data_IF_407638833305
#
_entry.id   IF_407638833305
#
_cell.length_a   1.000
_cell.length_b   1.000
_cell.length_c   1.000
_cell.angle_alpha   90.00
_cell.angle_beta   90.00
_cell.angle_gamma   90.00
#
_symmetry.space_group_name_H-M   'P 1'
#
loop_
_entity.id
_entity.type
_entity.pdbx_description
1 polymer ?
#
# COMPACT_ATOMS: atom_id res chain seq x y z
N UNK A 1 23.40 -28.61 51.19
CA UNK A 1 23.13 -27.59 51.19
C UNK A 1 23.69 -26.09 50.26
N UNK A 2 25.27 -26.65 49.52
CA UNK A 2 25.78 -25.74 49.07
C UNK A 2 25.12 -25.05 47.60
N UNK A 3 23.74 -26.02 46.75
CA UNK A 3 22.87 -25.42 46.18
C UNK A 3 21.80 -24.47 46.86
N UNK A 4 21.74 -24.23 47.80
CA UNK A 4 20.65 -23.29 48.14
C UNK A 4 21.48 -22.10 48.69
N UNK A 5 22.74 -22.62 48.93
CA UNK A 5 23.33 -20.96 49.14
C UNK A 5 23.73 -20.48 47.54
N UNK A 6 24.10 -21.29 46.75
CA UNK A 6 24.60 -20.63 45.22
C UNK A 6 23.11 -19.93 44.75
N UNK A 7 21.80 -20.54 45.12
CA UNK A 7 20.54 -20.16 44.87
C UNK A 7 20.15 -18.82 45.30
N UNK A 8 20.57 -19.10 46.53
CA UNK A 8 20.41 -17.28 47.61
C UNK A 8 21.32 -16.31 47.10
N UNK A 9 22.37 -16.83 46.85
CA UNK A 9 23.57 -15.68 46.25
C UNK A 9 23.25 -15.68 44.80
N UNK A 10 22.36 -16.08 43.97
CA UNK A 10 21.91 -15.62 42.66
C UNK A 10 20.67 -14.64 42.87
N UNK A 11 19.92 -15.17 43.87
CA UNK A 11 18.68 -14.23 44.29
C UNK A 11 18.92 -12.51 44.56
N UNK A 12 20.16 -12.60 45.56
CA UNK A 12 20.72 -11.39 45.78
C UNK A 12 21.35 -10.43 45.10
N UNK A 13 22.87 -11.26 44.30
CA UNK A 13 23.05 -10.53 42.97
C UNK A 13 21.74 -10.08 42.17
N UNK A 14 20.59 -10.74 41.35
CA UNK A 14 19.78 -10.16 40.40
C UNK A 14 18.85 -9.40 41.37
N UNK A 15 18.69 -9.34 42.83
CA UNK A 15 18.21 -7.74 43.46
C UNK A 15 18.48 -6.77 43.33
N UNK A 16 20.23 -6.96 43.45
CA UNK A 16 21.33 -5.83 43.09
C UNK A 16 20.72 -4.73 42.44
N UNK A 17 20.86 -3.61 42.15
CA UNK A 17 20.09 -2.92 41.26
C UNK A 17 21.22 -1.99 40.10
N UNK A 18 22.82 -2.46 40.11
CA UNK A 18 23.94 -2.34 39.79
C UNK A 18 25.05 -3.23 39.45
N UNK A 19 24.02 -4.19 38.37
CA UNK A 19 24.71 -5.49 37.84
C UNK A 19 25.21 -4.69 36.63
N UNK A 20 26.20 -5.50 35.63
CA UNK A 20 26.37 -4.97 34.31
C UNK A 20 25.23 -5.43 33.35
N UNK A 21 24.74 -6.80 33.81
CA UNK A 21 23.80 -7.06 33.09
C UNK A 21 22.35 -6.12 32.75
N UNK A 22 21.94 -4.94 34.35
CA UNK A 22 20.99 -4.20 34.15
C UNK A 22 21.68 -2.84 33.21
N UNK A 23 23.07 -2.58 33.30
CA UNK A 23 22.92 -1.51 32.73
C UNK A 23 23.14 -1.58 31.55
N UNK A 24 23.32 -2.40 30.74
CA UNK A 24 23.60 -3.29 29.62
C UNK A 24 22.28 -3.23 29.22
N UNK A 25 21.13 -3.72 30.03
CA UNK A 25 19.92 -3.83 29.40
C UNK A 25 18.98 -2.04 29.32
N UNK A 26 19.51 -1.36 30.23
CA UNK A 26 19.00 0.05 30.36
C UNK A 26 19.80 1.14 29.26
N UNK A 27 21.30 0.53 28.36
CA UNK A 27 21.49 1.43 27.92
C UNK A 27 20.78 0.57 26.07
N UNK A 28 20.28 -0.71 26.44
CA UNK A 28 19.57 -0.92 24.64
C UNK A 28 18.50 -0.26 25.01
N UNK A 29 17.95 -0.17 25.88
CA UNK A 29 16.11 0.34 26.34
C UNK A 29 16.24 1.91 26.01
N UNK A 30 17.31 2.46 26.21
CA UNK A 30 17.83 4.29 25.55
C UNK A 30 17.63 3.80 24.02
N UNK A 31 18.63 2.67 23.98
CA UNK A 31 18.95 2.72 21.84
C UNK A 31 17.31 2.66 21.19
N UNK A 32 16.60 1.50 21.78
CA UNK A 32 15.41 1.30 21.32
C UNK A 32 14.81 2.44 21.59
N UNK A 33 14.34 3.26 22.47
CA UNK A 33 13.96 4.65 22.77
C UNK A 33 14.40 5.59 21.47
N UNK A 34 15.58 5.65 21.32
CA UNK A 34 16.05 6.53 20.18
C UNK A 34 15.52 6.25 19.07
N UNK A 35 15.89 5.23 18.42
CA UNK A 35 15.56 4.68 17.24
C UNK A 35 13.75 4.19 17.25
N UNK A 36 12.89 4.77 18.14
CA UNK A 36 11.51 4.59 17.89
C UNK A 36 11.24 5.87 17.90
N UNK A 37 11.59 6.92 18.43
CA UNK A 37 11.62 8.33 17.84
C UNK A 37 12.20 8.84 16.74
N UNK A 38 13.41 8.37 16.37
CA UNK A 38 13.38 8.54 14.63
C UNK A 38 12.25 7.87 13.94
N UNK A 39 11.94 6.52 13.96
CA UNK A 39 11.18 6.17 12.73
C UNK A 39 9.87 6.41 13.21
N UNK A 40 9.37 7.13 14.23
CA UNK A 40 8.00 7.97 14.32
C UNK A 40 7.75 8.78 13.55
N UNK A 41 9.38 9.84 13.23
CA UNK A 41 9.32 11.20 12.27
C UNK A 41 9.27 10.11 10.83
N UNK A 42 9.62 9.65 10.43
CA UNK A 42 9.79 8.72 9.14
C UNK A 42 8.55 8.11 8.95
N UNK A 43 7.85 7.19 9.68
CA UNK A 43 6.39 7.27 9.82
C UNK A 43 5.24 8.24 9.52
N UNK A 44 5.85 9.10 9.98
CA UNK A 44 4.92 10.47 9.92
C UNK A 44 4.96 11.07 8.51
N UNK A 45 6.28 11.14 8.06
CA UNK A 45 6.31 11.81 6.72
C UNK A 45 5.69 10.57 5.90
N UNK A 46 6.02 9.30 5.43
CA UNK A 46 5.39 8.56 5.19
C UNK A 46 3.98 8.42 4.55
N UNK A 47 3.16 8.86 5.90
CA UNK A 47 1.76 8.59 6.04
C UNK A 47 1.33 9.80 5.23
N UNK A 48 1.96 11.34 5.88
CA UNK A 48 1.78 12.56 4.81
C UNK A 48 1.72 12.27 3.46
N UNK A 49 2.84 11.44 2.47
CA UNK A 49 2.89 11.51 0.97
C UNK A 49 2.18 10.38 0.85
N UNK A 50 2.06 9.52 1.82
CA UNK A 50 0.97 8.58 1.09
C UNK A 50 -0.36 9.39 0.83
N UNK A 51 -0.94 9.96 2.07
CA UNK A 51 -2.53 10.61 1.77
C UNK A 51 -2.44 12.05 1.21
N UNK A 52 -1.72 12.21 0.61
CA UNK A 52 -1.24 13.09 -0.77
C UNK A 52 -1.56 12.44 -1.79
N UNK A 53 -0.87 11.53 -2.26
CA UNK A 53 -0.88 10.69 -3.75
C UNK A 53 0.96 11.27 -4.37
N UNK A 54 1.41 11.88 -2.88
CA UNK A 54 2.44 12.17 -3.72
C UNK A 54 3.66 11.16 -3.71
N UNK A 55 4.51 11.52 -4.84
CA UNK A 55 5.54 10.08 -5.02
C UNK A 55 6.66 10.25 -4.14
N UNK A 56 7.09 9.21 -3.41
CA UNK A 56 8.43 8.84 -2.39
C UNK A 56 9.91 9.17 -3.09
N UNK A 57 10.12 8.87 -4.37
CA UNK A 57 10.65 9.15 -4.82
C UNK A 57 11.66 9.96 -6.02
N UNK A 58 12.75 10.30 -6.00
CA UNK A 58 13.27 11.29 -6.92
C UNK A 58 14.18 11.16 -7.58
N UNK A 59 14.92 12.04 -8.98
CA UNK A 59 15.93 11.32 -10.03
C UNK A 59 17.22 10.62 -9.39
N UNK A 60 17.14 11.29 -7.82
CA UNK A 60 18.34 10.51 -7.16
C UNK A 60 17.84 10.66 -5.59
N UNK A 61 18.63 9.63 -4.86
CA UNK A 61 18.54 9.26 -3.37
C UNK A 61 19.75 9.49 -2.76
N UNK A 62 20.26 10.97 -2.92
CA UNK A 62 21.07 11.66 -2.01
C UNK A 62 20.66 12.87 -1.43
N UNK A 63 21.08 13.00 -0.03
CA UNK A 63 21.37 13.81 0.63
C UNK A 63 21.75 15.22 0.75
N UNK A 64 21.09 16.06 0.63
CA UNK A 64 20.95 17.81 0.20
C UNK A 64 21.12 18.06 -0.92
N UNK A 65 20.97 16.99 -1.67
CA UNK A 65 20.29 17.07 -2.89
C UNK A 65 18.87 17.79 -2.97
N UNK A 66 19.13 19.33 -4.00
CA UNK A 66 17.82 19.61 -4.58
C UNK A 66 16.83 18.70 -5.88
N UNK A 67 17.54 17.44 -6.02
CA UNK A 67 16.92 16.71 -6.83
C UNK A 67 16.03 15.57 -6.07
N UNK A 68 16.43 15.42 -4.53
CA UNK A 68 16.19 14.60 -4.16
C UNK A 68 14.58 13.54 -4.03
N UNK A 69 14.14 13.08 -3.61
CA UNK A 69 12.93 12.37 -3.44
C UNK A 69 12.38 13.46 -2.63
N UNK A 70 10.67 13.39 -2.60
CA UNK A 70 9.89 14.04 -1.27
C UNK A 70 10.38 13.74 -0.22
N UNK A 71 10.51 12.03 -0.13
CA UNK A 71 10.39 11.74 1.28
C UNK A 71 11.95 11.81 1.83
N UNK A 72 13.00 11.92 1.25
CA UNK A 72 13.99 12.76 1.64
C UNK A 72 14.32 14.05 2.03
N UNK A 73 13.53 15.14 1.22
CA UNK A 73 13.25 16.50 1.41
C UNK A 73 12.09 16.88 2.18
N UNK A 74 11.34 15.97 2.84
CA UNK A 74 10.06 16.08 3.66
C UNK A 74 11.29 16.04 5.19
N UNK A 75 12.18 14.71 5.15
CA UNK A 75 12.92 14.46 6.43
C UNK A 75 13.76 16.26 6.52
N UNK A 76 14.26 16.37 5.42
CA UNK A 76 15.27 17.66 5.99
C UNK A 76 13.96 18.59 6.07
N UNK A 77 13.06 19.05 5.58
CA UNK A 77 12.30 20.29 6.29
C UNK A 77 12.09 19.43 7.53
N UNK A 78 11.78 18.62 7.97
CA UNK A 78 11.13 18.36 9.36
C UNK A 78 12.58 18.91 10.06
N UNK A 79 13.84 18.46 9.93
CA UNK A 79 14.98 18.30 10.62
C UNK A 79 15.29 19.79 11.04
N UNK A 80 14.77 20.92 9.72
CA UNK A 80 14.99 22.42 10.27
C UNK A 80 14.09 22.79 11.87
N UNK A 81 13.41 22.22 12.03
CA UNK A 81 12.30 22.26 12.88
C UNK A 81 12.27 21.61 14.33
N UNK A 82 13.53 20.56 14.02
CA UNK A 82 13.52 19.23 15.28
C UNK A 82 14.63 18.66 15.36
N UNK A 83 15.46 19.65 16.60
CA UNK A 83 16.47 19.41 16.83
C UNK A 83 17.29 18.33 17.05
N UNK A 84 16.26 17.46 17.31
CA UNK A 84 16.80 15.54 17.96
C UNK A 84 17.04 15.12 16.40
N UNK A 85 15.62 15.29 15.46
CA UNK A 85 16.11 14.80 14.22
C UNK A 85 17.19 15.35 13.60
N UNK A 86 17.38 16.99 13.48
CA UNK A 86 18.65 17.49 13.23
C UNK A 86 20.11 16.77 13.64
N UNK A 87 20.08 16.38 14.79
CA UNK A 87 21.39 15.73 15.39
C UNK A 87 21.31 14.13 14.88
N UNK A 88 20.76 13.39 15.02
CA UNK A 88 20.49 12.37 13.99
C UNK A 88 21.27 12.59 12.78
N UNK A 89 20.43 13.32 11.73
CA UNK A 89 20.79 13.37 10.56
C UNK A 89 22.54 13.67 10.57
N UNK A 90 23.07 14.52 11.30
CA UNK A 90 24.58 15.30 11.72
C UNK A 90 25.39 13.77 11.96
N UNK A 91 24.90 13.15 13.00
CA UNK A 91 25.60 12.01 13.35
C UNK A 91 25.53 10.97 12.11
N UNK A 92 24.84 10.56 11.39
CA UNK A 92 24.60 9.92 10.03
C UNK A 92 25.58 10.26 9.06
N UNK A 93 25.79 12.08 9.18
CA UNK A 93 26.47 12.46 8.08
C UNK A 93 28.34 12.07 8.70
N UNK A 94 28.30 12.17 9.81
CA UNK A 94 29.97 12.21 10.26
C UNK A 94 30.41 11.08 10.74
N UNK A 95 29.29 9.99 11.23
CA UNK A 95 30.24 8.74 11.77
C UNK A 95 29.78 7.35 11.30
N UNK A 96 29.87 6.31 11.49
CA UNK A 96 29.25 5.07 11.31
C UNK A 96 28.21 4.74 12.12
N UNK A 97 26.98 5.17 11.55
CA UNK A 97 25.86 4.95 12.55
C UNK A 97 25.23 3.22 11.77
N UNK A 98 24.79 3.06 12.97
CA UNK A 98 24.55 1.52 12.53
C UNK A 98 23.44 1.54 12.33
N UNK A 99 22.55 2.47 12.15
CA UNK A 99 21.50 2.38 11.23
C UNK A 99 20.54 3.68 10.62
N UNK A 100 20.74 4.16 9.85
CA UNK A 100 20.18 5.80 9.06
C UNK A 100 18.66 5.58 9.11
N UNK A 101 17.94 4.44 8.50
CA UNK A 101 16.63 4.37 7.76
C UNK A 101 16.19 5.39 6.76
N UNK A 102 17.17 5.67 6.10
CA UNK A 102 16.65 6.72 4.89
C UNK A 102 17.09 5.87 3.98
N UNK A 103 17.63 4.74 3.84
CA UNK A 103 17.82 4.28 2.72
C UNK A 103 16.55 3.55 1.88
N UNK A 104 16.46 3.78 0.77
CA UNK A 104 15.39 3.71 -0.38
C UNK A 104 14.50 1.97 0.01
N UNK A 105 15.96 0.90 0.40
CA UNK A 105 15.16 -0.15 0.74
C UNK A 105 14.07 -0.37 2.58
N UNK A 106 14.71 0.47 3.29
CA UNK A 106 14.19 0.69 4.83
C UNK A 106 13.40 1.24 4.41
N UNK A 107 12.63 2.38 3.88
CA UNK A 107 11.47 2.91 4.04
C UNK A 107 9.84 2.60 2.84
N UNK A 108 11.00 1.77 2.13
CA UNK A 108 10.12 1.15 1.12
C UNK A 108 9.49 -0.16 2.01
N UNK A 109 10.02 -1.06 2.81
CA UNK A 109 10.26 -2.12 3.36
C UNK A 109 8.42 -1.22 4.68
N UNK A 110 9.05 -0.03 5.17
CA UNK A 110 8.40 0.11 6.00
C UNK A 110 7.25 0.59 5.23
N UNK A 111 6.95 1.20 4.06
CA UNK A 111 5.16 1.46 3.34
C UNK A 111 4.82 0.21 3.11
N UNK A 112 5.78 -0.94 3.02
CA UNK A 112 5.51 -2.44 2.97
C UNK A 112 4.27 -3.03 4.02
N UNK A 113 4.87 -2.89 5.11
CA UNK A 113 4.42 -3.21 6.57
C UNK A 113 3.39 -2.03 6.66
N UNK A 114 3.31 -1.21 6.46
CA UNK A 114 1.97 -0.14 6.94
C UNK A 114 0.72 -0.07 5.98
N UNK A 115 1.31 -0.30 4.64
CA UNK A 115 0.47 -0.92 3.42
C UNK A 115 -0.14 -2.44 3.96
N UNK A 116 0.31 -3.06 4.46
CA UNK A 116 -0.40 -4.40 4.82
C UNK A 116 -0.80 -4.28 5.76
N UNK A 117 -0.72 -3.77 7.18
CA UNK A 117 -1.50 -2.99 7.98
C UNK A 117 -3.26 -2.76 7.72
N UNK A 118 -3.15 -1.60 6.98
CA UNK A 118 -4.09 -0.57 6.21
C UNK A 118 -5.00 -2.04 5.72
N UNK A 119 -4.16 -2.58 4.48
CA UNK A 119 -5.28 -3.73 3.89
C UNK A 119 -5.47 -4.63 5.11
N UNK A 120 -5.21 -5.12 6.22
CA UNK A 120 -5.83 -6.31 6.82
C UNK A 120 -6.59 -5.57 7.46
N UNK A 121 -7.01 -4.25 8.03
CA UNK A 121 -7.71 -3.80 8.70
C UNK A 121 -8.58 -3.20 8.06
N UNK A 122 -8.49 -3.07 6.82
CA UNK A 122 -9.95 -3.09 5.23
C UNK A 122 -10.27 -4.64 5.49
N UNK A 123 -9.72 -5.22 5.46
CA UNK A 123 -10.35 -6.67 5.48
C UNK A 123 -10.83 -7.09 6.38
N UNK A 124 -10.81 -6.78 7.70
CA UNK A 124 -11.22 -7.15 9.05
C UNK A 124 -12.41 -6.48 8.79
N UNK A 125 -12.64 -4.94 8.02
CA UNK A 125 -14.12 -4.36 8.41
C UNK A 125 -14.72 -4.72 7.52
N UNK A 126 -14.64 -5.53 6.41
CA UNK A 126 -15.11 -6.68 5.82
C UNK A 126 -15.73 -7.84 6.11
N UNK A 127 -14.91 -8.02 6.93
CA UNK A 127 -15.39 -9.57 7.49
C UNK A 127 -16.38 -9.66 8.36
N UNK A 128 -15.90 -8.66 9.41
CA UNK A 128 -16.08 -8.93 11.10
C UNK A 128 -16.85 -7.69 11.33
N UNK A 129 -16.80 -6.43 10.78
CA UNK A 129 -17.80 -5.27 11.22
C UNK A 129 -18.80 -4.94 10.21
N UNK A 130 -19.71 -4.70 10.45
CA UNK A 130 -21.14 -4.47 9.09
C UNK A 130 -21.07 -4.96 8.21
N UNK A 131 -20.26 -5.17 7.86
CA UNK A 131 -19.95 -5.13 6.24
C UNK A 131 -20.48 -6.15 5.44
N UNK A 132 -21.09 -7.09 5.18
CA UNK A 132 -20.97 -8.43 4.67
C UNK A 132 -21.29 -8.27 3.09
N UNK A 133 -21.66 -7.13 2.69
CA UNK A 133 -21.44 -7.16 0.89
C UNK A 133 -20.67 -6.04 0.35
N UNK A 134 -19.64 -6.77 -0.72
CA UNK A 134 -18.87 -5.26 -1.57
C UNK A 134 -19.30 -5.67 -2.90
N UNK A 135 -18.58 -4.75 -3.56
CA UNK A 135 -18.68 -5.10 -4.81
C UNK A 135 -17.01 -4.91 -5.43
N UNK A 136 -17.11 -5.47 -6.62
CA UNK A 136 -15.31 -5.84 -7.04
C UNK A 136 -15.41 -5.23 -8.76
N UNK A 137 -14.17 -3.68 -8.79
CA UNK A 137 -14.31 -3.43 -9.83
C UNK A 137 -12.73 -4.00 -10.44
N UNK A 138 -12.66 -4.35 -11.38
CA UNK A 138 -11.41 -4.94 -12.07
C UNK A 138 -11.38 -4.28 -13.33
N UNK A 139 -9.86 -3.58 -13.60
CA UNK A 139 -9.68 -3.33 -15.06
C UNK A 139 -8.19 -3.62 -15.32
N UNK A 140 -8.06 -4.21 -16.68
CA UNK A 140 -6.46 -4.60 -16.59
C UNK A 140 -5.96 -3.82 -18.12
N UNK A 141 -5.27 -3.29 -18.18
CA UNK A 141 -4.27 -2.26 -19.36
C UNK A 141 -3.06 -3.62 -19.78
N UNK A 142 -2.81 -3.69 -20.94
CA UNK A 142 -1.43 -4.11 -21.77
C UNK A 142 -0.51 -3.18 -21.26
N UNK A 143 0.73 -3.47 -20.82
CA UNK A 143 1.71 -2.24 -20.69
C UNK A 143 2.45 -2.30 -21.63
N UNK A 144 3.30 -1.67 -21.77
CA UNK A 144 4.37 -1.23 -23.09
C UNK A 144 5.34 -3.08 -23.38
N UNK A 145 5.64 -3.99 -22.68
CA UNK A 145 5.84 -5.28 -22.97
C UNK A 145 4.30 -6.06 -23.12
N UNK A 146 3.37 -5.83 -23.42
CA UNK A 146 2.06 -6.59 -23.59
C UNK A 146 1.69 -7.96 -22.38
N UNK A 147 2.66 -7.24 -21.57
CA UNK A 147 2.33 -7.99 -19.83
C UNK A 147 0.82 -6.94 -19.31
N UNK A 148 -0.46 -7.92 -19.41
CA UNK A 148 -1.42 -7.63 -18.84
C UNK A 148 -1.59 -7.03 -17.12
N UNK A 149 -2.00 -5.65 -17.19
CA UNK A 149 -1.92 -4.97 -15.19
C UNK A 149 -3.06 -4.92 -15.48
N UNK A 150 -3.05 -6.10 -14.04
CA UNK A 150 -4.39 -6.29 -13.60
C UNK A 150 -4.72 -5.54 -12.05
N UNK A 151 -5.50 -4.52 -11.97
CA UNK A 151 -6.17 -3.78 -11.19
C UNK A 151 -7.54 -3.78 -10.29
N UNK A 152 -7.49 -4.37 -9.46
CA UNK A 152 -9.22 -4.84 -8.39
C UNK A 152 -9.05 -4.01 -7.82
N UNK A 153 -10.61 -2.96 -7.71
CA UNK A 153 -11.03 -2.08 -6.77
C UNK A 153 -12.32 -2.85 -6.08
N UNK A 154 -11.40 -3.45 -4.45
CA UNK A 154 -13.46 -3.21 -3.61
C UNK A 154 -13.62 -2.45 -2.96
N UNK A 155 -14.71 -2.46 -3.53
CA UNK A 155 -15.86 -1.21 -2.72
C UNK A 155 -17.29 -1.61 -1.82
N UNK A 156 -16.92 -0.86 -1.00
CA UNK A 156 -17.88 -1.74 0.05
C UNK A 156 -18.58 -0.07 1.02
N UNK A 157 -19.56 -0.65 2.16
CA UNK A 157 -19.86 0.25 3.03
C UNK A 157 -20.20 0.37 3.95
N UNK A 158 -19.18 0.93 4.90
CA UNK A 158 -18.84 0.97 6.30
C UNK A 158 -19.84 2.12 6.76
N UNK A 159 -20.88 1.77 7.98
CA UNK A 159 -21.52 2.63 8.28
C UNK A 159 -22.14 4.00 7.29
N UNK A 160 -23.09 3.44 6.49
CA UNK A 160 -23.65 3.93 5.13
C UNK A 160 -22.66 5.27 4.49
N UNK A 161 -21.34 4.94 4.45
CA UNK A 161 -20.40 5.65 3.92
C UNK A 161 -19.72 4.44 2.95
N UNK A 162 -19.60 5.13 1.24
CA UNK A 162 -18.85 4.57 0.55
C UNK A 162 -17.44 4.54 0.41
N UNK A 163 -16.65 3.21 1.02
CA UNK A 163 -15.40 2.73 0.88
C UNK A 163 -14.85 2.30 0.16
N UNK A 164 -13.55 2.86 -0.48
CA UNK A 164 -13.03 1.78 -1.93
C UNK A 164 -11.38 1.71 -1.66
N UNK A 165 -11.05 0.34 -2.25
CA UNK A 165 -10.03 -0.02 -2.04
C UNK A 165 -9.13 -0.73 -2.69
N UNK A 166 -7.85 -0.88 -3.07
CA UNK A 166 -7.39 -1.20 -4.31
C UNK A 166 -6.65 -2.24 -4.12
N UNK A 167 -6.22 -3.49 -5.17
CA UNK A 167 -5.52 -4.74 -4.52
C UNK A 167 -5.15 -5.23 -5.91
N UNK A 168 -3.83 -6.01 -6.15
CA UNK A 168 -3.05 -6.48 -7.15
C UNK A 168 -3.69 -8.19 -7.23
N UNK A 169 -4.00 -8.52 -8.37
CA UNK A 169 -3.97 -10.00 -8.87
C UNK A 169 -5.76 -10.53 -8.09
N UNK A 170 -6.75 -11.12 -8.93
CA UNK A 170 -8.15 -11.82 -8.18
C UNK A 170 -8.17 -12.72 -7.28
N UNK A 171 -7.26 -14.10 -7.59
CA UNK A 171 -7.36 -15.25 -6.81
C UNK A 171 -6.75 -15.04 -5.76
N UNK A 172 -5.52 -14.80 -5.89
CA UNK A 172 -3.85 -14.49 -4.87
C UNK A 172 -4.76 -13.22 -3.83
N UNK A 173 -5.22 -11.95 -3.82
CA UNK A 173 -5.70 -11.32 -3.07
C UNK A 173 -6.97 -11.59 -2.44
N UNK A 174 -7.57 -12.44 -3.00
CA UNK A 174 -9.47 -12.87 -2.67
C UNK A 174 -8.97 -13.84 -1.48
N UNK A 175 -8.05 -14.60 -2.31
CA UNK A 175 -7.80 -16.10 -1.13
C UNK A 175 -7.21 -15.67 0.23
N UNK A 176 -5.91 -14.64 -0.11
CA UNK A 176 -4.96 -13.90 1.02
C UNK A 176 -6.09 -13.32 2.13
N UNK A 177 -6.84 -12.10 1.61
CA UNK A 177 -7.36 -11.94 1.98
C UNK A 177 -8.77 -12.30 2.59
N UNK A 178 -8.42 -13.24 2.67
CA UNK A 178 -10.29 -14.27 2.98
C UNK A 178 -11.42 -13.95 2.63
N UNK A 179 -10.88 -12.99 1.85
CA UNK A 179 -12.77 -12.64 1.02
C UNK A 179 -13.34 -13.55 0.27
N UNK A 180 -14.73 -14.04 0.74
CA UNK A 180 -16.03 -14.54 0.19
C UNK A 180 -16.23 -14.20 -0.80
N UNK A 181 -16.22 -15.22 -2.27
CA UNK A 181 -16.79 -14.70 -3.20
C UNK A 181 -18.35 -15.22 -3.27
N UNK A 182 -19.22 -15.31 -2.42
CA UNK A 182 -20.05 -15.43 -2.17
C UNK A 182 -21.07 -14.23 -1.50
N UNK A 183 -20.26 -13.21 -1.40
CA UNK A 183 -20.57 -11.43 -0.13
C UNK A 183 -20.54 -10.84 -1.78
N UNK A 184 -19.84 -10.98 -3.03
CA UNK A 184 -19.94 -9.70 -3.75
C UNK A 184 -21.30 -9.93 -4.55
N UNK A 185 -21.72 -8.92 -4.58
CA UNK A 185 -22.80 -8.23 -4.93
C UNK A 185 -22.98 -7.12 -6.31
N UNK A 186 -21.62 -7.02 -6.86
CA UNK A 186 -20.96 -5.91 -7.88
C UNK A 186 -20.34 -6.37 -8.67
N UNK A 187 -20.21 -6.35 -9.67
CA UNK A 187 -18.94 -6.83 -10.82
C UNK A 187 -19.09 -6.02 -11.85
N UNK A 188 -18.13 -5.23 -11.73
CA UNK A 188 -17.70 -3.81 -13.09
C UNK A 188 -16.67 -3.96 -13.33
N UNK A 189 -16.23 -3.76 -15.44
CA UNK A 189 -15.04 -4.25 -15.72
C UNK A 189 -15.71 -3.57 -17.50
N UNK A 190 -15.03 -3.99 -18.08
CA UNK A 190 -14.95 -3.58 -19.25
C UNK A 190 -15.99 -4.27 -20.40
N UNK A 191 -15.79 -3.81 -21.41
CA UNK A 191 -17.15 -4.57 -22.66
C UNK A 191 -16.13 -5.55 -23.59
N UNK A 192 -15.35 -5.73 -22.80
CA UNK A 192 -14.72 -6.84 -23.59
C UNK A 192 -15.24 -8.28 -23.53
N UNK A 193 -15.19 -9.12 -24.90
CA UNK A 193 -15.53 -10.49 -24.61
C UNK A 193 -15.60 -11.54 -23.58
N UNK A 194 -14.37 -11.57 -23.02
CA UNK A 194 -13.48 -12.27 -22.10
C UNK A 194 -14.04 -11.55 -20.79
N UNK A 195 -14.55 -10.27 -20.61
CA UNK A 195 -14.96 -9.93 -19.63
C UNK A 195 -16.35 -10.35 -19.27
N UNK A 196 -17.15 -9.17 -20.35
CA UNK A 196 -19.04 -9.08 -20.19
C UNK A 196 -19.34 -10.69 -20.95
N UNK A 197 -18.71 -11.58 -21.10
CA UNK A 197 -19.59 -12.59 -22.19
C UNK A 197 -20.58 -13.14 -21.04
N UNK A 198 -21.29 -13.59 -20.87
CA UNK A 198 -22.55 -14.34 -20.22
C UNK A 198 -22.45 -15.97 -20.05
N UNK A 199 -21.68 -16.39 -20.44
CA UNK A 199 -21.72 -17.88 -20.60
C UNK A 199 -20.01 -18.11 -20.56
N UNK A 200 -19.38 -17.79 -21.20
CA UNK A 200 -17.49 -18.01 -21.06
C UNK A 200 -17.23 -16.62 -20.45
N UNK A 201 -17.43 -15.68 -19.88
CA UNK A 201 -16.75 -14.52 -19.71
C UNK A 201 -16.40 -14.32 -18.22
N UNK A 202 -15.73 -12.98 -17.56
CA UNK A 202 -15.61 -13.27 -16.17
C UNK A 202 -16.89 -12.66 -15.42
N UNK A 203 -17.74 -12.35 -16.12
CA UNK A 203 -19.21 -12.33 -16.10
C UNK A 203 -19.96 -13.60 -15.20
N UNK A 204 -19.88 -14.60 -16.33
CA UNK A 204 -20.23 -15.81 -16.24
C UNK A 204 -20.07 -16.54 -14.74
N UNK A 205 -18.89 -16.33 -14.86
CA UNK A 205 -17.86 -17.04 -13.68
C UNK A 205 -18.21 -16.63 -12.13
N UNK A 206 -18.41 -14.91 -11.77
CA UNK A 206 -18.52 -14.52 -10.82
C UNK A 206 -20.43 -14.80 -10.63
N UNK A 207 -21.60 -15.05 -11.40
CA UNK A 207 -22.69 -15.05 -11.72
C UNK A 207 -23.26 -16.67 -11.53
N UNK A 208 -22.22 -17.72 -11.68
CA UNK A 208 -22.28 -19.09 -11.35
C UNK A 208 -21.81 -19.19 -9.92
N UNK A 209 -21.15 -18.50 -9.48
CA UNK A 209 -20.32 -18.74 -7.63
C UNK A 209 -21.43 -17.92 -7.07
N UNK A 210 -22.03 -16.45 -7.67
CA UNK A 210 -23.06 -15.71 -7.09
C UNK A 210 -23.92 -15.41 -7.61
N UNK A 211 -25.26 -16.08 -7.86
CA UNK A 211 -26.48 -15.36 -8.80
C UNK A 211 -26.49 -13.93 -8.40
N UNK A 212 -26.52 -13.56 -7.24
CA UNK A 212 -26.95 -12.36 -6.76
C UNK A 212 -26.03 -11.10 -7.43
N UNK A 213 -25.03 -11.88 -7.98
CA UNK A 213 -23.63 -11.01 -8.30
C UNK A 213 -24.36 -9.85 -9.64
N UNK A 214 -24.56 -9.01 -9.47
CA UNK A 214 -24.79 -7.43 -10.33
C UNK A 214 -23.80 -7.24 -11.53
N UNK A 215 -24.04 -7.57 -12.74
CA UNK A 215 -23.12 -6.64 -13.77
C UNK A 215 -23.32 -5.74 -13.99
N UNK A 216 -22.02 -4.22 -14.34
CA UNK A 216 -22.21 -2.69 -14.43
C UNK A 216 -21.23 -2.81 -15.19
N UNK A 217 -20.99 -2.52 -16.34
CA UNK A 217 -20.61 -2.10 -17.42
C UNK A 217 -19.67 -1.29 -17.36
N UNK A 218 -18.24 -1.05 -17.97
CA UNK A 218 -17.78 0.52 -17.60
C UNK A 218 -18.32 1.55 -18.39
N UNK A 219 -18.56 2.58 -17.80
CA UNK A 219 -19.28 3.79 -18.58
C UNK A 219 -18.32 4.67 -19.31
N UNK A 220 -16.88 4.95 -19.01
CA UNK A 220 -16.14 4.96 -19.57
C UNK A 220 -15.54 4.54 -20.77
N UNK A 221 -15.80 2.55 -20.92
CA UNK A 221 -15.29 2.31 -21.97
C UNK A 221 -16.33 2.24 -22.90
N UNK A 222 -18.16 2.15 -22.39
CA UNK A 222 -19.04 2.11 -23.09
C UNK A 222 -19.58 3.59 -23.88
N UNK A 223 -18.99 4.91 -22.90
CA UNK A 223 -18.90 6.48 -23.49
C UNK A 223 -17.88 6.23 -24.53
N UNK A 224 -16.51 5.62 -24.36
CA UNK A 224 -15.75 5.56 -25.74
C UNK A 224 -16.00 5.01 -26.97
N UNK A 225 -16.59 3.97 -26.66
CA UNK A 225 -17.24 2.87 -27.66
C UNK A 225 -18.85 3.77 -28.70
N UNK A 226 -19.38 4.28 -28.12
CA UNK A 226 -20.05 5.44 -28.36
C UNK A 226 -19.46 6.75 -29.33
N UNK A 227 -18.70 7.01 -28.71
CA UNK A 227 -18.04 8.09 -29.43
C UNK A 227 -17.08 7.72 -30.47
N UNK A 228 -16.47 6.26 -30.39
CA UNK A 228 -15.74 5.71 -31.66
C UNK A 228 -16.63 5.76 -32.66
N UNK A 229 -18.58 4.56 -32.72
CA UNK A 229 -19.39 4.88 -33.46
C UNK A 229 -19.72 5.97 -34.27
N UNK A 230 -19.96 7.13 -33.01
CA UNK A 230 -21.26 8.46 -34.19
C UNK A 230 -19.25 8.78 -34.91
N UNK A 231 -18.22 9.02 -34.59
CA UNK A 231 -17.12 9.21 -35.41
C UNK A 231 -17.10 8.30 -36.79
N UNK A 232 -17.55 7.22 -36.40
CA UNK A 232 -17.60 5.80 -37.79
C UNK A 232 -18.53 6.11 -38.51
N UNK A 233 -19.70 6.96 -38.07
CA UNK A 233 -20.90 7.10 -39.20
C UNK A 233 -20.55 8.18 -40.43
N UNK A 234 -19.71 9.09 -40.18
CA UNK A 234 -19.21 10.65 -40.80
C UNK A 234 -17.49 10.44 -41.49
N UNK A 235 -17.81 10.09 -42.92
CA UNK A 235 -17.02 9.56 -44.01
C UNK A 235 -15.73 10.88 -43.52
N UNK A 236 -16.03 11.75 -43.60
CA UNK A 236 -15.12 13.01 -43.65
C UNK A 236 -14.59 13.09 -42.67
N UNK A 237 -14.75 12.76 -41.34
CA UNK A 237 -14.17 12.57 -39.82
C UNK A 237 -13.06 10.99 -39.58
N UNK A 238 -13.84 10.11 -40.45
CA UNK A 238 -12.99 8.98 -40.75
C UNK A 238 -12.10 9.19 -41.58
N UNK A 239 -12.00 9.81 -42.49
CA UNK A 239 -11.30 10.43 -43.52
C UNK A 239 -9.60 11.25 -42.76
N UNK A 240 -9.76 11.75 -42.10
CA UNK A 240 -9.50 12.78 -41.10
C UNK A 240 -8.14 12.26 -40.31
N UNK A 241 -9.25 11.32 -39.20
CA UNK A 241 -8.16 10.53 -38.33
C UNK A 241 -7.58 9.40 -39.06
N UNK A 242 -8.07 9.22 -40.42
CA UNK A 242 -7.11 8.09 -40.92
C UNK A 242 -5.53 8.52 -41.24
N UNK A 243 -5.85 9.89 -42.12
CA UNK A 243 -4.76 10.61 -42.22
C UNK A 243 -3.64 10.97 -41.33
N UNK A 244 -4.28 11.48 -40.06
CA UNK A 244 -3.76 11.55 -38.95
C UNK A 244 -2.99 10.65 -38.46
N UNK A 245 -3.26 9.49 -38.26
CA UNK A 245 -2.92 7.72 -37.85
C UNK A 245 -1.37 8.04 -39.13
N UNK A 246 -1.56 8.09 -39.81
CA UNK A 246 -0.51 7.48 -40.82
C UNK A 246 0.98 8.36 -41.00
N UNK A 247 0.48 9.59 -39.86
CA UNK A 247 1.59 10.75 -40.07
C UNK A 247 2.33 10.60 -38.39
#
# INVERSE_FOLDING_TARGET
MEHKRAMLCWITRKSNKNTVDQQLEEQMKKNIQYYFEVLKRFVAVIKFLSEKGLAFRGHEEKWGSPNNGNFMGAIELIAEFDPFLHEHLEKCKNEKVNATYLSKPVYEELIQIMGKHVQNEIVNQINNLDTKYYSIIIDSMPDLTHVDQLVIVVRYCSNEKPCVTLFNKIQQVLGEHKLSLENIRGQSYDNASNMKGSEKGLQAHFKNINRYTDYVPCAAHSFNLFGEKAVSTVPEVVDYFGILQEL
#
